data_IF_033385507046
#
_entry.id   IF_033385507046
#
_cell.length_a   1.000
_cell.length_b   1.000
_cell.length_c   1.000
_cell.angle_alpha   90.00
_cell.angle_beta   90.00
_cell.angle_gamma   90.00
#
_symmetry.space_group_name_H-M   'P 1'
#
loop_
_entity.id
_entity.type
_entity.pdbx_description
1 polymer ?
#
# COMPACT_ATOMS: atom_id res chain seq x y z
N UNK A 1 4.30 0.81 -6.72
CA UNK A 1 3.69 0.62 -7.68
C UNK A 1 2.58 2.55 -7.22
N UNK A 2 1.61 2.93 -8.58
CA UNK A 2 1.39 3.64 -8.84
C UNK A 2 -0.43 3.81 -8.89
N UNK A 3 -0.49 4.51 -7.50
CA UNK A 3 -2.40 4.73 -7.36
C UNK A 3 -2.75 4.84 -8.07
N UNK A 4 -3.98 4.46 -8.74
CA UNK A 4 -5.05 4.51 -10.36
C UNK A 4 -6.22 5.06 -8.97
N UNK A 5 -6.77 6.07 -10.40
CA UNK A 5 -8.18 5.98 -10.24
C UNK A 5 -8.80 5.16 -10.97
N UNK A 6 -10.22 4.04 -11.02
CA UNK A 6 -10.27 3.15 -11.10
C UNK A 6 -12.59 3.77 -11.03
N UNK A 7 -13.30 3.00 -11.98
CA UNK A 7 -14.52 3.50 -11.98
C UNK A 7 -15.25 3.22 -10.45
N UNK A 8 -15.16 2.53 -10.06
CA UNK A 8 -15.99 2.68 -8.67
C UNK A 8 -15.15 3.40 -7.70
N UNK A 9 -14.52 4.18 -7.75
CA UNK A 9 -13.54 5.24 -7.05
C UNK A 9 -14.90 6.00 -6.49
N UNK A 10 -15.22 6.32 -5.16
CA UNK A 10 -16.40 7.47 -4.57
C UNK A 10 -16.09 8.47 -3.57
N UNK A 11 -14.49 8.02 -3.44
CA UNK A 11 -14.07 8.98 -2.67
C UNK A 11 -12.52 9.03 -2.75
N UNK A 12 -11.71 10.76 -2.22
CA UNK A 12 -10.60 10.75 -2.40
C UNK A 12 -9.61 11.26 -1.49
N UNK A 13 -8.72 10.04 -0.89
CA UNK A 13 -7.60 10.50 0.59
C UNK A 13 -6.81 12.02 -0.01
N UNK A 14 -7.04 13.28 0.56
CA UNK A 14 -6.02 13.84 -0.13
C UNK A 14 -4.82 14.14 1.54
N UNK A 15 -3.53 13.70 0.49
CA UNK A 15 -2.21 14.14 1.45
C UNK A 15 -2.73 15.12 2.92
N UNK A 16 -1.84 14.17 3.85
CA UNK A 16 -2.04 15.23 4.52
C UNK A 16 -1.54 17.14 4.70
N UNK A 17 -1.91 18.19 5.24
CA UNK A 17 -1.74 19.34 5.28
C UNK A 17 0.09 19.37 5.78
N UNK A 18 0.49 19.88 4.21
CA UNK A 18 1.88 20.39 4.59
C UNK A 18 3.08 18.82 3.20
N UNK A 19 2.58 18.07 3.75
CA UNK A 19 2.84 16.58 2.95
C UNK A 19 2.63 16.60 1.08
N UNK A 20 2.42 17.46 0.50
CA UNK A 20 1.73 17.38 -0.59
C UNK A 20 2.74 17.42 -1.90
N UNK A 21 3.97 17.49 -1.66
CA UNK A 21 4.60 17.53 -2.35
C UNK A 21 5.58 15.83 -2.71
N UNK A 22 4.98 14.86 -0.89
CA UNK A 22 5.85 13.69 -0.98
C UNK A 22 4.71 12.70 -0.82
N UNK A 23 3.54 12.71 -0.71
CA UNK A 23 2.43 12.09 -0.59
C UNK A 23 1.17 12.50 -1.93
N UNK A 24 0.52 11.51 -2.26
CA UNK A 24 -0.04 11.55 -3.31
C UNK A 24 -1.11 11.22 -2.97
N UNK A 25 -2.21 12.12 -3.72
CA UNK A 25 -3.87 11.78 -3.40
C UNK A 25 -4.49 10.33 -3.42
N UNK A 26 -5.34 9.67 -3.16
CA UNK A 26 -5.45 8.28 -3.00
C UNK A 26 -6.68 8.09 -3.71
N UNK A 27 -7.09 7.94 -4.77
CA UNK A 27 -8.29 7.45 -5.12
C UNK A 27 -9.36 5.87 -4.22
N UNK A 28 -10.32 6.11 -3.79
CA UNK A 28 -10.51 4.76 -2.93
C UNK A 28 -12.66 4.92 -3.16
N UNK A 29 -12.38 3.48 -2.99
CA UNK A 29 -14.03 3.27 -3.17
C UNK A 29 -14.15 2.95 -1.42
N UNK A 30 -14.86 3.53 -0.56
CA UNK A 30 -15.48 3.41 0.45
C UNK A 30 -16.49 2.72 0.55
N UNK A 31 -17.12 1.49 0.89
CA UNK A 31 -18.14 0.72 1.00
C UNK A 31 -18.88 0.75 2.52
N UNK A 32 -19.64 1.81 2.52
CA UNK A 32 -20.27 2.04 4.71
C UNK A 32 -20.65 0.56 4.80
N UNK A 33 -21.28 -0.07 3.67
CA UNK A 33 -22.48 -1.25 4.21
C UNK A 33 -21.39 -2.21 4.54
N UNK A 34 -20.36 -2.32 4.48
CA UNK A 34 -19.45 -3.46 4.29
C UNK A 34 -18.05 -2.93 5.26
N UNK A 35 -17.95 -1.72 5.59
CA UNK A 35 -16.50 -1.10 6.72
C UNK A 35 -15.21 -1.50 5.47
N UNK A 36 -15.41 -1.34 4.67
CA UNK A 36 -14.24 -1.34 3.52
C UNK A 36 -13.53 -0.07 2.98
N UNK A 37 -12.50 -0.33 2.53
CA UNK A 37 -11.57 0.84 2.10
C UNK A 37 -11.30 0.58 0.63
N UNK A 38 -11.25 0.11 -0.33
CA UNK A 38 -10.63 -0.19 -1.47
C UNK A 38 -9.53 0.57 -1.75
N UNK A 39 -8.60 0.73 -2.56
CA UNK A 39 -7.93 1.24 -3.41
C UNK A 39 -7.14 0.56 -5.09
N UNK A 40 -7.11 0.99 -5.90
CA UNK A 40 -6.45 0.33 -7.18
C UNK A 40 -4.94 0.76 -7.06
N UNK A 41 -3.62 -0.24 -7.50
CA UNK A 41 -2.80 0.48 -7.97
C UNK A 41 -2.33 -0.47 -9.30
N UNK A 42 -1.32 0.21 -9.90
CA UNK A 42 -1.06 -0.18 -11.61
C UNK A 42 0.92 -0.43 -11.15
N UNK A 43 1.15 -1.44 -10.92
CA UNK A 43 2.67 -1.84 -11.02
C UNK A 43 3.65 -0.99 -12.11
N UNK A 44 4.95 -0.54 -12.03
CA UNK A 44 5.66 -0.40 -12.88
C UNK A 44 5.50 -1.55 -14.02
N UNK A 45 6.66 -1.70 -15.02
CA UNK A 45 7.40 -3.05 -16.09
C UNK A 45 7.97 -3.50 -14.92
N UNK A 46 9.03 -2.41 -14.01
CA UNK A 46 9.92 -3.56 -13.13
C UNK A 46 9.04 -4.11 -11.91
N UNK A 47 8.17 -3.57 -11.75
CA UNK A 47 7.07 -4.57 -10.41
C UNK A 47 6.54 -5.38 -10.70
N UNK A 48 5.75 -5.45 -11.64
CA UNK A 48 5.53 -6.38 -13.03
C UNK A 48 6.44 -7.53 -12.94
N UNK A 49 7.43 -7.31 -13.22
CA UNK A 49 8.59 -8.35 -13.63
C UNK A 49 8.82 -9.12 -12.46
N UNK A 50 8.79 -8.36 -11.11
CA UNK A 50 9.46 -8.95 -9.89
C UNK A 50 8.03 -10.40 -9.29
N UNK A 51 6.59 -9.72 -9.80
CA UNK A 51 5.40 -9.99 -9.47
C UNK A 51 5.33 -11.38 -10.01
N UNK A 52 5.93 -11.47 -11.67
CA UNK A 52 5.42 -12.39 -12.17
C UNK A 52 6.83 -13.55 -12.12
N UNK A 53 7.79 -13.01 -11.50
CA UNK A 53 9.48 -14.06 -11.38
C UNK A 53 8.94 -14.43 -9.73
N UNK A 54 7.71 -14.42 -9.28
CA UNK A 54 7.22 -14.97 -8.16
C UNK A 54 7.47 -14.24 -6.46
N UNK A 55 7.48 -12.60 -7.17
CA UNK A 55 7.75 -11.90 -5.88
C UNK A 55 6.19 -11.64 -5.27
N UNK A 56 6.02 -10.87 -4.27
CA UNK A 56 5.03 -10.16 -3.94
C UNK A 56 4.65 -8.86 -3.33
N UNK A 57 3.35 -8.82 -3.06
CA UNK A 57 2.83 -7.12 -3.53
C UNK A 57 3.41 -6.81 -1.82
N UNK A 58 4.18 -5.99 -1.40
CA UNK A 58 4.47 -5.32 0.01
C UNK A 58 3.65 -4.07 0.19
N UNK A 59 3.15 -3.92 1.21
CA UNK A 59 2.25 -3.00 1.81
C UNK A 59 2.84 -2.07 2.92
N UNK A 60 3.42 -0.79 2.71
CA UNK A 60 3.66 -0.50 4.43
C UNK A 60 2.85 1.01 4.57
N UNK A 61 2.24 0.98 5.90
CA UNK A 61 1.51 1.87 6.22
C UNK A 61 2.15 3.08 7.33
N UNK A 62 2.08 4.06 7.25
CA UNK A 62 2.86 5.08 8.21
C UNK A 62 2.08 5.61 9.07
N UNK A 63 2.17 5.45 10.56
CA UNK A 63 1.21 6.33 11.71
C UNK A 63 0.26 5.79 12.02
N UNK A 64 -0.17 6.57 12.50
CA UNK A 64 -1.95 5.66 13.63
C UNK A 64 -3.57 5.88 13.12
N UNK A 65 -3.44 6.94 12.02
CA UNK A 65 -4.78 7.00 12.40
C UNK A 65 -5.64 7.51 10.67
N UNK A 66 -5.22 8.16 10.18
CA UNK A 66 -4.39 7.77 8.67
C UNK A 66 -3.66 8.27 7.98
N UNK A 67 -3.16 7.25 8.18
CA UNK A 67 -1.86 6.66 7.55
C UNK A 67 -1.78 6.84 5.90
N UNK A 68 -0.62 7.92 5.80
CA UNK A 68 -0.22 7.34 4.20
C UNK A 68 0.08 6.38 3.76
N UNK A 69 0.06 5.46 2.97
CA UNK A 69 0.46 3.94 2.11
C UNK A 69 1.47 4.03 1.19
N UNK A 70 1.98 3.12 1.26
CA UNK A 70 2.99 2.83 -0.17
C UNK A 70 2.15 1.28 -0.49
N UNK A 71 2.65 1.11 -1.50
CA UNK A 71 2.51 -0.19 -2.18
C UNK A 71 3.68 -0.22 -3.77
N UNK A 72 4.27 -1.38 -3.06
CA UNK A 72 4.98 -1.19 -4.12
C UNK A 72 5.30 -3.66 -4.08
N UNK A 73 6.15 -3.70 -5.03
CA UNK A 73 6.74 -5.22 -5.11
C UNK A 73 8.05 -5.38 -4.43
N UNK A 74 8.12 -6.77 -3.88
CA UNK A 74 9.34 -7.52 -3.33
C UNK A 74 9.64 -8.97 -3.73
N UNK A 75 10.82 -8.95 -3.46
CA UNK A 75 11.04 -9.85 -4.17
C UNK A 75 10.90 -11.48 -2.87
N UNK A 76 10.67 -12.29 -3.26
CA UNK A 76 10.79 -13.30 -2.49
C UNK A 76 11.68 -14.06 -2.32
N UNK A 77 12.21 -14.55 -1.22
CA UNK A 77 13.61 -15.86 -0.95
C UNK A 77 12.96 -16.67 -0.44
N UNK A 78 12.11 -17.73 -0.87
CA UNK A 78 12.31 -19.07 -0.25
C UNK A 78 13.07 -19.93 0.59
N UNK A 79 12.20 -20.55 1.43
CA UNK A 79 13.21 -21.14 2.35
C UNK A 79 13.67 -20.14 3.77
N UNK A 80 13.34 -18.88 3.51
CA UNK A 80 13.64 -17.93 4.54
C UNK A 80 12.17 -17.74 5.64
N UNK A 81 12.50 -18.83 6.19
CA UNK A 81 11.16 -17.91 7.36
C UNK A 81 11.92 -16.81 8.34
N UNK A 82 11.42 -15.61 7.93
CA UNK A 82 11.68 -14.42 9.00
C UNK A 82 10.81 -14.74 10.23
N UNK A 83 11.50 -15.07 11.45
CA UNK A 83 10.28 -15.13 12.97
C UNK A 83 9.73 -14.21 12.99
N UNK A 84 8.98 -13.76 12.09
CA UNK A 84 7.85 -12.81 12.65
C UNK A 84 7.24 -12.80 14.12
N UNK A 85 7.49 -11.58 14.64
CA UNK A 85 7.15 -11.62 15.98
C UNK A 85 5.66 -11.22 16.13
N UNK A 86 4.33 -11.47 17.51
CA UNK A 86 3.15 -11.01 17.47
C UNK A 86 3.61 -9.66 17.92
N UNK A 87 4.69 -9.33 18.69
CA UNK A 87 5.36 -7.79 19.36
C UNK A 87 5.95 -7.63 18.22
N UNK A 88 5.67 -6.26 18.10
CA UNK A 88 6.75 -5.08 17.26
C UNK A 88 8.13 -4.69 18.36
N UNK A 89 9.35 -4.90 17.40
CA UNK A 89 10.36 -4.71 18.11
C UNK A 89 10.28 -2.95 19.00
N UNK A 90 10.82 -3.11 20.68
CA UNK A 90 10.88 -1.77 20.71
C UNK A 90 12.21 -0.35 19.80
N UNK A 91 11.21 0.51 19.79
CA UNK A 91 12.11 1.60 18.63
C UNK A 91 13.09 2.00 19.82
N UNK A 92 14.14 1.77 19.54
CA UNK A 92 15.85 2.00 19.82
C UNK A 92 15.56 3.40 19.85
#
# INVERSE_FOLDING_TARGET
MIPSNFRQANLVLKAPPGEGENVVDLPVFLNRDEGTVSSLWMPTDEEREIIAKGGGVMVTIWGHTHPPVMVGAAELVYGEHYEATDEAPLSS
#
